data_IF_329081629050
#
_entry.id   IF_329081629050
#
_cell.length_a   1.000
_cell.length_b   1.000
_cell.length_c   1.000
_cell.angle_alpha   90.00
_cell.angle_beta   90.00
_cell.angle_gamma   90.00
#
_symmetry.space_group_name_H-M   'P 1'
#
loop_
_entity.id
_entity.type
_entity.pdbx_description
1 polymer ?
#
# COMPACT_ATOMS: atom_id res chain seq x y z
N UNK A 1 3.59 -3.55 36.11
CA UNK A 1 2.58 -4.44 36.49
C UNK A 1 1.40 -4.22 36.59
N UNK A 2 0.91 -3.41 36.67
CA UNK A 2 -0.13 -2.64 37.06
C UNK A 2 -1.10 -2.05 35.87
N UNK A 3 -0.41 -2.17 34.44
CA UNK A 3 -0.70 -1.42 33.40
C UNK A 3 -2.46 -2.18 32.73
N UNK A 4 -2.48 -3.25 33.07
CA UNK A 4 -4.01 -3.94 32.90
C UNK A 4 -5.02 -3.29 33.23
N UNK A 5 -4.78 -3.37 35.02
CA UNK A 5 -6.06 -2.75 35.75
C UNK A 5 -6.02 -0.98 35.27
N UNK A 6 -5.54 -0.83 35.04
CA UNK A 6 -4.95 0.96 35.41
C UNK A 6 -5.52 1.09 33.53
N UNK A 7 -5.74 0.58 32.82
CA UNK A 7 -6.54 0.35 31.37
C UNK A 7 -7.90 0.02 31.89
N UNK A 8 -8.36 -0.55 32.94
CA UNK A 8 -10.28 -0.78 32.72
C UNK A 8 -10.29 0.02 33.73
N UNK A 9 -9.69 0.83 34.60
CA UNK A 9 -10.34 1.92 35.29
C UNK A 9 -10.07 3.13 34.37
N UNK A 10 -9.11 3.45 33.78
CA UNK A 10 -8.82 4.83 33.06
C UNK A 10 -9.47 5.28 31.83
N UNK A 11 -9.94 4.00 31.33
CA UNK A 11 -10.67 4.25 30.06
C UNK A 11 -12.11 3.66 30.16
N UNK A 12 -13.06 4.24 30.25
CA UNK A 12 -14.38 4.58 30.00
C UNK A 12 -14.84 4.03 29.06
N UNK A 13 -14.02 3.63 28.36
CA UNK A 13 -14.59 3.43 26.47
C UNK A 13 -13.44 2.18 25.95
N UNK A 14 -12.56 1.47 26.61
CA UNK A 14 -12.16 -0.06 26.09
C UNK A 14 -12.98 -1.36 26.40
N UNK A 15 -14.39 -1.84 25.22
CA UNK A 15 -15.00 -2.21 25.18
C UNK A 15 -13.89 -3.70 24.78
N UNK A 16 -14.21 -4.29 25.63
CA UNK A 16 -12.79 -5.64 25.69
C UNK A 16 -12.02 -5.63 25.40
N UNK A 17 -10.78 -4.86 25.91
CA UNK A 17 -9.80 -4.96 25.84
C UNK A 17 -9.04 -5.88 25.73
N UNK A 18 -9.36 -7.32 26.07
CA UNK A 18 -8.48 -8.52 25.73
C UNK A 18 -8.83 -9.07 24.05
N UNK A 19 -9.55 -8.72 23.77
CA UNK A 19 -9.62 -9.13 22.18
C UNK A 19 -9.23 -8.12 21.46
N UNK A 20 -9.32 -6.85 21.84
CA UNK A 20 -7.98 -5.71 20.72
C UNK A 20 -6.85 -6.35 21.19
N UNK A 21 -6.24 -6.45 21.92
CA UNK A 21 -4.96 -6.86 22.33
C UNK A 21 -4.80 -8.07 21.24
N UNK A 22 -5.53 -8.98 21.41
CA UNK A 22 -5.64 -10.38 20.59
C UNK A 22 -5.53 -9.60 19.15
N UNK A 23 -6.56 -8.95 18.66
CA UNK A 23 -6.44 -8.59 17.56
C UNK A 23 -5.16 -7.78 17.06
N UNK A 24 -5.01 -6.83 17.92
CA UNK A 24 -3.91 -6.13 17.87
C UNK A 24 -1.92 -6.88 17.45
N UNK A 25 -2.51 -7.85 18.29
CA UNK A 25 -0.96 -8.87 18.44
C UNK A 25 -0.62 -9.75 17.14
N UNK A 26 -1.97 -10.23 16.81
CA UNK A 26 -2.45 -11.04 15.83
C UNK A 26 -2.01 -10.46 14.06
N UNK A 27 -2.62 -8.86 14.02
CA UNK A 27 -2.42 -8.17 13.02
C UNK A 27 -0.82 -8.04 13.07
N UNK A 28 0.10 -7.17 14.36
CA UNK A 28 0.93 -7.22 14.20
C UNK A 28 1.88 -8.20 13.96
N UNK A 29 1.56 -9.60 13.87
CA UNK A 29 2.61 -10.70 13.69
C UNK A 29 2.42 -10.81 12.24
N UNK A 30 1.25 -10.93 11.95
CA UNK A 30 0.94 -10.66 10.32
C UNK A 30 1.44 -10.06 9.39
N UNK A 31 1.10 -8.66 10.10
CA UNK A 31 1.81 -7.65 8.89
C UNK A 31 3.83 -7.71 9.05
N UNK A 32 3.93 -7.95 10.34
CA UNK A 32 5.58 -8.25 10.49
C UNK A 32 6.05 -9.56 9.55
N UNK A 33 5.67 -10.88 9.68
CA UNK A 33 5.92 -11.98 8.93
C UNK A 33 5.76 -11.42 7.22
N UNK A 34 4.34 -10.91 6.67
CA UNK A 34 4.28 -10.23 5.72
C UNK A 34 4.95 -9.68 5.02
N UNK A 35 5.70 -8.34 5.97
CA UNK A 35 6.73 -7.76 5.33
C UNK A 35 7.96 -8.08 5.51
N UNK A 36 8.49 -9.07 6.44
CA UNK A 36 10.06 -9.71 6.45
C UNK A 36 9.78 -10.44 5.22
N UNK A 37 9.04 -11.39 4.88
CA UNK A 37 9.44 -12.43 3.70
C UNK A 37 9.05 -11.65 2.51
N UNK A 38 7.99 -10.58 2.20
CA UNK A 38 8.34 -9.30 1.26
C UNK A 38 9.79 -8.88 0.90
N UNK A 39 10.07 -8.67 1.95
CA UNK A 39 11.55 -7.71 1.98
C UNK A 39 12.83 -8.96 1.47
N UNK A 40 12.79 -10.22 1.72
CA UNK A 40 13.81 -11.35 1.50
C UNK A 40 13.33 -11.36 0.06
N UNK A 41 12.08 -11.43 -0.20
CA UNK A 41 11.70 -11.87 -1.57
C UNK A 41 11.97 -10.47 -2.46
N UNK A 42 11.68 -9.80 -2.61
CA UNK A 42 12.29 -8.59 -3.03
C UNK A 42 14.19 -8.01 -3.48
N UNK A 43 14.66 -8.72 -2.08
CA UNK A 43 15.84 -8.44 -1.92
C UNK A 43 16.60 -9.59 -3.41
N UNK A 44 16.53 -10.86 -2.84
CA UNK A 44 16.58 -12.34 -3.65
C UNK A 44 16.26 -11.86 -4.97
N UNK A 45 14.95 -11.53 -5.29
CA UNK A 45 14.54 -10.77 -7.02
C UNK A 45 15.30 -10.00 -7.45
N UNK A 46 15.76 -8.95 -6.86
CA UNK A 46 16.68 -7.84 -6.99
C UNK A 46 18.20 -8.37 -7.13
N UNK A 47 18.56 -8.95 -6.58
CA UNK A 47 19.90 -9.68 -6.92
C UNK A 47 20.08 -10.48 -7.81
N UNK A 48 19.23 -11.69 -7.75
CA UNK A 48 19.01 -12.62 -8.75
C UNK A 48 19.20 -12.06 -10.58
N UNK A 49 18.08 -10.81 -10.50
CA UNK A 49 17.50 -10.22 -11.66
C UNK A 49 18.94 -9.59 -12.32
N UNK A 50 19.41 -8.70 -11.34
CA UNK A 50 20.65 -7.92 -11.50
C UNK A 50 22.03 -8.72 -12.27
N UNK A 51 22.00 -9.88 -11.34
CA UNK A 51 23.61 -10.61 -11.76
C UNK A 51 22.56 -11.17 -13.46
N UNK A 52 21.37 -11.75 -13.58
CA UNK A 52 21.17 -12.36 -14.83
C UNK A 52 21.55 -10.67 -15.71
N UNK A 53 20.73 -9.60 -15.77
CA UNK A 53 20.92 -9.00 -16.85
C UNK A 53 22.16 -8.75 -16.75
N UNK A 54 23.30 -7.93 -16.02
CA UNK A 54 24.74 -7.88 -15.89
C UNK A 54 25.29 -8.82 -17.18
N UNK A 55 24.22 -10.45 -17.35
CA UNK A 55 25.51 -11.21 -17.85
C UNK A 55 24.85 -11.16 -19.51
N UNK A 56 23.38 -10.48 -19.84
CA UNK A 56 22.97 -10.38 -21.07
C UNK A 56 22.74 -9.32 -21.50
N UNK A 57 23.21 -8.00 -20.73
CA UNK A 57 23.84 -7.15 -21.28
C UNK A 57 24.52 -6.85 -22.28
N UNK A 58 24.47 -6.82 -23.19
CA UNK A 58 25.60 -6.40 -24.44
C UNK A 58 25.82 -4.75 -24.19
N UNK A 59 27.01 -4.05 -24.99
CA UNK A 59 27.67 -2.90 -25.59
C UNK A 59 26.20 -2.21 -26.29
N UNK A 60 25.61 -0.72 -25.86
CA UNK A 60 24.55 -0.15 -26.60
C UNK A 60 25.47 1.05 -26.74
N UNK A 61 25.10 1.32 -28.24
CA UNK A 61 25.15 2.49 -28.67
C UNK A 61 24.60 3.52 -28.03
N UNK A 62 24.53 5.01 -27.71
CA UNK A 62 23.48 5.78 -26.99
C UNK A 62 24.59 6.68 -27.77
N UNK A 63 23.58 7.83 -28.36
CA UNK A 63 24.49 9.14 -29.11
C UNK A 63 25.86 9.20 -28.83
N UNK A 64 26.23 7.58 -30.15
CA UNK A 64 27.70 7.61 -30.48
C UNK A 64 28.73 7.24 -29.56
N UNK A 65 28.08 6.80 -28.24
CA UNK A 65 29.34 6.49 -27.06
C UNK A 65 28.39 4.92 -27.29
N UNK A 66 29.76 4.12 -27.21
CA UNK A 66 29.45 2.66 -26.45
C UNK A 66 29.66 2.55 -25.19
N UNK A 67 28.11 2.77 -24.43
CA UNK A 67 28.33 2.41 -23.34
C UNK A 67 28.23 0.58 -22.83
N UNK A 68 29.24 0.19 -21.69
CA UNK A 68 28.99 -1.23 -21.66
C UNK A 68 27.71 -1.45 -20.33
N UNK A 69 26.89 -2.60 -20.73
CA UNK A 69 25.88 -2.86 -19.73
C UNK A 69 24.69 -1.59 -19.41
N UNK A 70 24.90 -0.81 -20.37
CA UNK A 70 23.45 0.45 -20.30
C UNK A 70 22.11 -0.07 -19.88
N UNK A 71 22.02 -1.34 -20.52
CA UNK A 71 20.75 -1.55 -19.88
C UNK A 71 20.37 -1.39 -18.52
N UNK A 72 21.56 -1.89 -17.66
CA UNK A 72 21.33 -2.23 -15.92
C UNK A 72 20.56 -0.79 -15.70
N UNK A 73 21.80 0.06 -16.15
CA UNK A 73 21.26 1.77 -15.45
C UNK A 73 20.69 2.37 -15.89
N UNK A 74 19.64 1.66 -16.92
CA UNK A 74 18.45 2.25 -17.43
C UNK A 74 17.40 1.54 -16.71
N UNK A 75 17.66 0.14 -16.33
CA UNK A 75 16.40 -0.35 -15.12
C UNK A 75 16.29 0.30 -13.87
N UNK A 76 17.73 0.39 -13.49
CA UNK A 76 17.80 0.90 -11.82
C UNK A 76 17.38 2.27 -11.49
N UNK A 77 17.24 2.88 -12.62
CA UNK A 77 16.86 4.29 -12.70
C UNK A 77 15.50 4.72 -13.07
N UNK A 78 14.90 3.43 -14.17
CA UNK A 78 13.21 3.70 -14.09
C UNK A 78 12.67 2.73 -12.74
N UNK A 79 13.63 2.06 -12.07
CA UNK A 79 12.66 1.77 -10.78
C UNK A 79 12.83 2.30 -9.90
N UNK A 80 14.17 3.45 -9.65
CA UNK A 80 14.36 4.55 -8.85
C UNK A 80 13.03 5.64 -9.17
N UNK A 81 13.00 6.23 -10.37
CA UNK A 81 11.81 6.99 -10.40
C UNK A 81 10.40 6.79 -10.41
N UNK A 82 10.09 5.49 -10.74
CA UNK A 82 9.05 4.67 -10.39
C UNK A 82 8.25 4.74 -9.26
N UNK A 83 9.44 4.66 -8.23
CA UNK A 83 9.37 3.75 -6.61
C UNK A 83 9.12 5.41 -5.94
N UNK A 84 10.11 6.78 -6.50
CA UNK A 84 9.64 7.94 -6.08
C UNK A 84 8.46 8.37 -6.25
N UNK A 85 7.85 8.35 -7.64
CA UNK A 85 6.56 8.48 -7.72
C UNK A 85 5.68 8.05 -7.01
N UNK A 86 6.04 6.60 -6.81
CA UNK A 86 5.06 5.35 -6.04
C UNK A 86 4.77 6.23 -4.62
N UNK A 87 6.12 6.53 -3.69
CA UNK A 87 6.19 6.98 -2.56
C UNK A 87 5.34 8.30 -2.84
N UNK A 88 5.17 9.12 -3.39
CA UNK A 88 4.98 10.11 -3.28
C UNK A 88 3.15 10.19 -3.52
N UNK A 89 2.44 9.28 -4.76
CA UNK A 89 1.12 9.01 -4.40
C UNK A 89 0.90 8.69 -3.85
N UNK A 90 1.16 7.22 -2.69
CA UNK A 90 0.88 6.77 -1.65
C UNK A 90 0.74 7.21 -0.69
N UNK A 91 1.63 8.11 0.29
CA UNK A 91 1.97 8.52 1.10
C UNK A 91 1.11 9.35 1.86
N UNK A 92 -0.05 10.13 1.04
CA UNK A 92 -1.15 10.67 1.81
C UNK A 92 -2.61 9.40 2.20
N UNK A 93 -2.43 8.28 1.74
CA UNK A 93 -2.76 7.32 2.40
C UNK A 93 -2.81 7.05 3.38
N UNK A 94 -1.52 6.83 4.01
CA UNK A 94 -1.03 6.57 5.21
C UNK A 94 -2.62 7.62 6.49
N UNK A 95 -2.24 8.86 5.83
CA UNK A 95 -2.94 9.93 7.03
C UNK A 95 -4.54 9.84 6.72
N UNK A 96 -4.95 9.39 5.55
CA UNK A 96 -6.40 9.09 5.37
C UNK A 96 -6.97 7.78 5.88
N UNK A 97 -5.92 6.68 6.19
CA UNK A 97 -5.94 5.70 6.65
C UNK A 97 -6.43 5.88 8.42
N UNK A 98 -5.85 6.76 8.76
CA UNK A 98 -5.23 7.24 10.52
C UNK A 98 -6.66 7.56 10.49
N UNK A 99 -7.20 8.62 9.79
CA UNK A 99 -8.50 9.40 9.62
C UNK A 99 -9.62 8.56 10.01
N UNK A 100 -9.47 7.68 9.33
CA UNK A 100 -10.94 6.43 8.53
C UNK A 100 -10.60 6.30 10.16
N UNK A 101 -9.88 5.39 10.77
CA UNK A 101 -9.47 4.78 11.79
C UNK A 101 -9.91 5.77 13.10
N UNK A 102 -9.84 6.79 13.15
CA UNK A 102 -10.28 7.58 14.12
C UNK A 102 -11.79 8.07 14.29
N UNK A 103 -12.68 8.59 12.67
CA UNK A 103 -13.59 8.30 12.34
C UNK A 103 -14.56 7.15 12.77
N UNK A 104 -14.23 6.06 12.66
CA UNK A 104 -14.86 4.73 12.72
C UNK A 104 -15.32 4.70 14.40
N UNK A 105 -13.67 4.58 15.13
CA UNK A 105 -13.82 4.84 16.83
C UNK A 105 -15.13 5.69 17.02
N UNK A 106 -15.06 7.03 16.28
CA UNK A 106 -15.94 7.76 17.25
C UNK A 106 -17.42 7.78 16.69
N UNK A 107 -17.55 7.07 15.63
CA UNK A 107 -19.08 6.47 15.18
C UNK A 107 -19.36 5.01 16.08
N UNK A 108 -18.46 4.46 16.38
CA UNK A 108 -18.61 3.36 17.53
C UNK A 108 -18.88 3.46 18.84
N UNK A 109 -18.15 4.59 19.10
CA UNK A 109 -18.42 5.37 20.32
C UNK A 109 -19.85 5.84 20.68
N UNK A 110 -20.28 6.69 19.50
CA UNK A 110 -21.80 6.98 19.57
C UNK A 110 -22.67 6.08 19.35
N UNK A 111 -22.72 4.92 18.79
CA UNK A 111 -23.40 3.58 18.29
C UNK A 111 -23.65 3.40 20.21
N UNK A 112 -22.64 3.10 21.02
CA UNK A 112 -22.39 2.44 22.50
C UNK A 112 -23.09 2.99 23.24
N UNK A 113 -23.04 4.50 23.35
CA UNK A 113 -23.83 5.44 24.05
C UNK A 113 -25.27 5.36 23.76
N UNK A 114 -25.46 5.23 22.82
CA UNK A 114 -27.18 5.29 22.32
C UNK A 114 -27.85 3.91 22.60
N UNK A 115 -26.86 2.69 23.18
CA UNK A 115 -26.77 1.67 23.59
C UNK A 115 -27.57 1.78 24.82
N UNK A 116 -26.07 2.22 25.22
CA UNK A 116 -26.32 2.20 26.94
C UNK A 116 -27.29 3.18 27.94
N UNK A 117 -27.56 4.71 26.79
CA UNK A 117 -28.76 5.56 27.22
C UNK A 117 -30.05 5.12 26.39
N UNK A 118 -30.36 4.16 26.09
CA UNK A 118 -31.65 4.30 24.92
C UNK A 118 -32.84 3.92 25.91
N UNK A 119 -32.97 3.96 27.31
CA UNK A 119 -34.37 4.28 28.31
C UNK A 119 -34.10 5.33 28.40
N UNK A 120 -33.56 6.27 28.48
CA UNK A 120 -33.46 7.50 28.60
C UNK A 120 -33.53 8.71 26.87
N UNK A 121 -33.32 8.13 26.24
CA UNK A 121 -33.47 8.51 24.61
C UNK A 121 -34.86 8.73 24.57
N UNK A 122 -35.24 7.21 24.87
CA UNK A 122 -36.72 7.06 24.38
C UNK A 122 -37.78 7.58 25.68
N UNK A 123 -37.40 8.31 26.73
CA UNK A 123 -38.53 8.94 27.50
C UNK A 123 -37.95 9.94 27.10
N UNK A 124 -37.34 10.99 26.86
CA UNK A 124 -37.17 11.85 26.19
C UNK A 124 -37.72 12.57 24.60
N UNK A 125 -37.95 10.97 24.10
CA UNK A 125 -38.33 11.47 22.65
C UNK A 125 -36.83 11.97 21.70
N UNK A 126 -35.72 11.58 22.40
CA UNK A 126 -34.97 12.41 21.86
C UNK A 126 -34.19 11.61 20.38
N UNK A 127 -34.95 10.56 19.74
CA UNK A 127 -34.15 9.79 18.61
C UNK A 127 -33.57 10.17 17.61
N UNK A 128 -35.07 11.19 16.97
CA UNK A 128 -34.33 12.49 16.39
C UNK A 128 -32.95 13.05 16.06
N UNK A 129 -32.76 13.64 17.24
CA UNK A 129 -31.48 14.31 17.80
C UNK A 129 -30.09 13.31 17.68
N UNK A 130 -30.23 11.90 18.20
CA UNK A 130 -29.45 11.17 17.97
C UNK A 130 -29.16 10.21 16.41
N UNK A 131 -30.09 10.55 15.99
CA UNK A 131 -30.03 9.85 14.92
C UNK A 131 -29.45 11.16 13.95
N UNK A 132 -29.85 12.48 13.89
CA UNK A 132 -29.08 13.29 13.01
C UNK A 132 -27.59 13.51 13.13
N UNK A 133 -27.25 12.99 14.70
CA UNK A 133 -26.55 13.35 15.17
C UNK A 133 -25.19 12.17 14.74
N UNK A 134 -25.62 10.69 14.56
CA UNK A 134 -24.79 9.99 14.17
C UNK A 134 -24.59 9.69 12.75
N UNK A 135 -25.76 10.11 11.93
CA UNK A 135 -26.09 10.00 10.43
C UNK A 135 -25.13 11.27 9.81
N UNK A 136 -24.44 12.90 11.05
CA UNK A 136 -23.31 12.97 10.45
C UNK A 136 -22.08 12.43 10.80
N UNK A 137 -22.09 11.78 11.70
CA UNK A 137 -20.63 10.77 11.92
C UNK A 137 -20.48 9.85 11.18
N UNK A 138 -21.59 9.26 10.63
CA UNK A 138 -21.91 7.89 9.21
C UNK A 138 -21.51 8.87 8.09
N UNK A 139 -21.28 10.36 7.67
CA UNK A 139 -21.22 11.23 6.60
C UNK A 139 -19.97 11.12 6.77
N UNK A 140 -19.25 11.55 8.14
CA UNK A 140 -18.02 11.61 7.47
C UNK A 140 -17.37 10.68 7.29
N UNK A 141 -17.41 9.05 8.08
CA UNK A 141 -17.02 8.36 7.59
C UNK A 141 -16.88 7.54 6.05
N UNK A 142 -18.02 8.07 5.44
CA UNK A 142 -18.36 7.79 3.97
C UNK A 142 -17.64 8.65 3.29
N UNK A 143 -17.25 9.88 3.72
CA UNK A 143 -16.90 10.80 2.57
C UNK A 143 -15.56 10.57 2.81
N UNK A 144 -14.66 10.87 3.93
CA UNK A 144 -13.43 10.15 4.22
C UNK A 144 -12.90 8.62 3.32
N UNK A 145 -13.87 7.72 3.20
CA UNK A 145 -13.73 6.48 2.28
C UNK A 145 -13.87 6.34 1.11
N UNK A 146 -14.62 7.58 0.13
CA UNK A 146 -14.29 8.04 -1.01
C UNK A 146 -13.19 8.72 -1.54
N UNK A 147 -12.67 9.24 -0.34
CA UNK A 147 -11.09 9.86 -0.39
C UNK A 147 -10.16 9.13 -0.84
N UNK A 148 -10.21 7.97 0.35
CA UNK A 148 -9.38 6.82 0.17
C UNK A 148 -9.77 6.44 -1.04
N UNK A 149 -10.69 5.76 -1.75
CA UNK A 149 -11.15 4.78 -2.88
C UNK A 149 -10.21 5.98 -4.10
N UNK A 150 -10.78 7.21 -4.27
CA UNK A 150 -10.29 7.86 -5.54
C UNK A 150 -8.89 7.73 -5.40
N UNK A 151 -7.81 7.69 -3.80
CA UNK A 151 -6.66 8.08 -3.71
C UNK A 151 -6.09 6.58 -4.56
N UNK A 152 -6.63 5.59 -3.64
CA UNK A 152 -6.42 4.04 -4.01
C UNK A 152 -6.43 3.31 -5.46
N UNK A 153 -7.19 4.16 -5.97
CA UNK A 153 -7.54 4.16 -7.69
C UNK A 153 -6.49 5.15 -8.16
N UNK A 154 -5.94 5.89 -8.14
CA UNK A 154 -4.68 6.74 -8.66
C UNK A 154 -3.47 6.12 -8.66
N UNK A 155 -3.39 5.63 -6.91
CA UNK A 155 -2.50 4.90 -7.23
C UNK A 155 -2.49 3.44 -7.90
N UNK A 156 -3.40 2.42 -7.59
CA UNK A 156 -3.58 1.38 -8.48
C UNK A 156 -3.77 1.68 -10.00
N UNK A 157 -3.96 2.55 -10.62
CA UNK A 157 -3.93 3.31 -12.25
C UNK A 157 -2.31 3.15 -12.18
N UNK A 158 -1.24 3.79 -11.80
CA UNK A 158 -0.31 4.36 -11.96
C UNK A 158 0.74 2.80 -11.99
N UNK A 159 0.24 2.14 -10.50
CA UNK A 159 1.17 1.07 -10.78
C UNK A 159 0.95 0.02 -12.10
N UNK A 160 -0.38 -0.08 -12.66
CA UNK A 160 -0.97 -1.10 -13.50
C UNK A 160 -0.32 -0.21 -14.99
N UNK A 161 -0.20 1.24 -15.10
CA UNK A 161 0.81 1.35 -16.17
C UNK A 161 2.42 1.08 -16.05
N UNK A 162 2.58 1.18 -14.94
CA UNK A 162 4.18 1.12 -14.75
C UNK A 162 4.87 -0.55 -14.80
N UNK A 163 3.66 -1.27 -14.97
CA UNK A 163 3.62 -2.77 -15.13
C UNK A 163 3.55 -3.03 -16.67
N UNK A 164 2.92 -2.26 -17.07
CA UNK A 164 2.47 -2.54 -18.24
C UNK A 164 3.98 -1.78 -18.99
N UNK A 165 4.15 -0.80 -19.01
CA UNK A 165 5.72 -0.37 -19.37
C UNK A 165 6.81 -1.37 -18.90
N UNK A 166 6.81 -1.91 -17.66
CA UNK A 166 8.28 -2.84 -17.20
C UNK A 166 8.05 -3.89 -17.91
N UNK A 167 7.19 -4.61 -19.08
CA UNK A 167 6.71 -5.74 -19.56
C UNK A 167 7.23 -5.26 -21.02
N UNK A 168 6.98 -3.93 -21.60
CA UNK A 168 7.07 -3.58 -22.96
C UNK A 168 8.67 -2.88 -23.49
N UNK A 169 9.39 -2.48 -22.10
CA UNK A 169 10.76 -1.49 -22.10
C UNK A 169 11.62 -2.18 -22.53
N UNK A 170 11.70 -3.27 -22.39
CA UNK A 170 13.17 -4.51 -22.62
C UNK A 170 12.99 -4.60 -23.75
N UNK A 171 11.34 -5.06 -24.30
CA UNK A 171 11.32 -5.16 -25.79
C UNK A 171 11.90 -3.96 -27.16
N UNK A 172 11.49 -3.12 -26.72
CA UNK A 172 11.89 -1.78 -27.02
C UNK A 172 13.60 -1.52 -27.51
N UNK A 173 13.76 -1.57 -26.12
CA UNK A 173 15.62 -1.66 -25.73
C UNK A 173 16.24 -2.51 -26.59
N UNK A 174 15.97 -3.74 -26.89
CA UNK A 174 16.91 -4.98 -27.78
C UNK A 174 16.25 -5.16 -28.85
N UNK A 175 15.30 -4.77 -29.43
CA UNK A 175 14.26 -4.79 -30.92
C UNK A 175 15.63 -4.84 -31.78
N UNK A 176 16.41 -3.78 -31.58
CA UNK A 176 17.74 -3.72 -32.90
C UNK A 176 18.27 -4.70 -33.03
N UNK A 177 18.82 -5.25 -31.07
CA UNK A 177 20.07 -6.22 -31.10
C UNK A 177 19.62 -7.65 -31.41
N UNK A 178 18.00 -7.63 -31.48
CA UNK A 178 17.46 -9.09 -32.30
C UNK A 178 17.33 -9.02 -33.42
N UNK A 179 17.26 -8.28 -34.19
CA UNK A 179 17.35 -7.71 -35.82
C UNK A 179 18.56 -7.77 -35.96
N UNK A 180 19.56 -7.03 -35.75
CA UNK A 180 20.98 -7.63 -35.72
C UNK A 180 21.82 -9.09 -35.42
N UNK A 181 21.11 -10.23 -34.91
CA UNK A 181 20.77 -11.02 -34.81
C UNK A 181 21.80 -11.49 -33.62
N UNK A 182 22.40 -10.47 -32.57
CA UNK A 182 23.22 -10.42 -31.88
C UNK A 182 22.71 -11.23 -30.48
N UNK A 183 21.03 -11.56 -30.12
CA UNK A 183 20.62 -11.67 -28.94
C UNK A 183 19.74 -13.41 -29.57
N UNK A 184 19.33 -14.18 -28.93
CA UNK A 184 18.21 -15.26 -29.02
C UNK A 184 17.22 -14.96 -29.12
N UNK A 185 16.02 -15.56 -29.56
CA UNK A 185 14.97 -14.87 -28.85
C UNK A 185 14.88 -15.40 -27.06
N UNK A 186 15.16 -16.52 -26.86
CA UNK A 186 15.59 -17.08 -25.07
C UNK A 186 15.98 -16.14 -24.62
N UNK A 187 16.82 -15.47 -24.95
CA UNK A 187 17.70 -14.31 -23.73
C UNK A 187 16.81 -12.93 -24.06
N UNK A 188 15.89 -12.84 -24.71
CA UNK A 188 14.72 -11.99 -25.07
C UNK A 188 14.21 -11.85 -24.04
N UNK A 189 13.55 -13.32 -24.04
CA UNK A 189 12.49 -13.72 -23.38
C UNK A 189 12.35 -14.00 -21.37
N UNK A 190 13.92 -13.89 -21.32
CA UNK A 190 14.45 -13.83 -19.89
C UNK A 190 14.82 -12.82 -19.20
N UNK A 191 14.75 -11.54 -20.49
CA UNK A 191 14.93 -9.91 -19.34
C UNK A 191 13.18 -9.47 -19.22
N UNK A 192 12.59 -10.63 -19.54
CA UNK A 192 11.01 -9.99 -19.23
C UNK A 192 10.20 -10.80 -18.31
N UNK A 193 10.80 -11.71 -17.35
CA UNK A 193 11.00 -11.97 -16.27
C UNK A 193 11.20 -10.98 -14.91
#
# INVERSE_FOLDING_TARGET
>A
QRAYYKTQYLSENLDNPDQRIQQDVQSYVKTTLSLSTGVIDAVTSMISYTILLWGLAGPMMVLGIEIPHMMVFLVFGYVIFTTLIAFWLGRPLISLNFINERLNANYRYSLIRIKEYAENIAFYAGEKVEKNQLYQQFNAVIHNMWVIVFRTLKFSGFNLVVSQISVVFPFLIQDGRYFDKQIILGDLMQTLQ
#
